data_IF_435814640756
#
_entry.id   IF_435814640756
#
_cell.length_a   1.000
_cell.length_b   1.000
_cell.length_c   1.000
_cell.angle_alpha   90.00
_cell.angle_beta   90.00
_cell.angle_gamma   90.00
#
_symmetry.space_group_name_H-M   'P 1'
#
loop_
_entity.id
_entity.type
_entity.pdbx_description
1 polymer ?
#
# COMPACT_ATOMS: atom_id res chain seq x y z
N UNK A 1 19.87 24.03 -12.97
CA UNK A 1 19.89 22.56 -13.48
C UNK A 1 18.87 21.31 -12.69
N UNK A 2 18.95 20.18 -13.42
CA UNK A 2 17.78 19.67 -12.85
C UNK A 2 18.56 18.90 -11.89
N UNK A 3 18.05 18.09 -10.60
CA UNK A 3 18.86 17.46 -9.49
C UNK A 3 17.92 16.47 -9.29
N UNK A 4 18.68 15.54 -8.24
CA UNK A 4 18.24 14.30 -8.12
C UNK A 4 17.68 14.85 -6.31
N UNK A 5 16.18 13.95 -6.00
CA UNK A 5 15.68 14.03 -4.69
C UNK A 5 16.90 13.18 -3.90
N UNK A 6 17.60 13.43 -2.72
CA UNK A 6 18.50 12.73 -1.69
C UNK A 6 17.24 12.93 -0.64
N UNK A 7 18.34 11.61 0.35
CA UNK A 7 17.74 11.29 1.64
C UNK A 7 19.11 11.68 2.58
N UNK A 8 19.03 12.33 3.27
CA UNK A 8 20.24 12.17 4.48
C UNK A 8 20.52 11.62 5.37
N UNK A 9 21.30 11.74 6.20
CA UNK A 9 21.54 9.86 7.01
C UNK A 9 20.06 10.46 8.33
N UNK A 10 20.41 11.57 8.66
CA UNK A 10 19.03 11.75 9.71
C UNK A 10 17.32 11.38 9.19
N UNK A 11 16.81 10.82 7.58
CA UNK A 11 15.98 10.72 7.49
C UNK A 11 15.16 11.84 6.99
N UNK A 12 16.54 12.87 6.49
CA UNK A 12 15.56 14.38 5.88
C UNK A 12 15.19 14.39 4.90
N UNK A 13 14.35 13.99 3.96
CA UNK A 13 14.24 14.19 1.93
C UNK A 13 14.95 15.61 1.51
N UNK A 14 15.62 15.57 1.00
CA UNK A 14 15.79 16.82 0.20
C UNK A 14 16.11 17.07 -1.31
N UNK A 15 14.49 18.05 -1.70
CA UNK A 15 14.08 18.11 -2.84
C UNK A 15 14.63 19.66 -3.67
N UNK A 16 15.16 19.33 -4.73
CA UNK A 16 15.36 20.09 -5.13
C UNK A 16 14.38 21.18 -5.86
N UNK A 17 14.85 22.04 -6.66
CA UNK A 17 13.37 22.89 -7.22
C UNK A 17 13.14 22.45 -8.71
N UNK A 18 13.79 21.66 -9.18
CA UNK A 18 14.00 21.20 -10.56
C UNK A 18 14.43 19.63 -9.98
N UNK A 19 13.67 18.87 -9.74
CA UNK A 19 13.65 17.72 -9.24
C UNK A 19 13.63 16.74 -10.66
N UNK A 20 14.45 15.99 -10.67
CA UNK A 20 14.41 14.55 -11.78
C UNK A 20 13.44 13.65 -11.20
N UNK A 21 11.99 13.23 -11.64
CA UNK A 21 11.23 11.99 -11.62
C UNK A 21 11.10 10.93 -12.16
N UNK A 22 11.37 10.26 -12.38
CA UNK A 22 11.07 8.97 -13.41
C UNK A 22 9.55 8.36 -13.13
N UNK A 23 8.53 8.47 -14.63
CA UNK A 23 7.60 8.16 -14.56
C UNK A 23 7.19 6.92 -15.46
N UNK A 24 6.54 5.81 -15.00
CA UNK A 24 5.90 4.77 -16.05
C UNK A 24 4.69 5.70 -16.36
N UNK A 25 4.48 5.80 -17.64
CA UNK A 25 3.46 6.08 -18.60
C UNK A 25 1.91 4.72 -18.01
N UNK A 26 2.55 3.70 -17.73
CA UNK A 26 1.49 2.46 -17.88
C UNK A 26 0.75 2.30 -18.85
N UNK A 27 0.02 0.74 -18.63
CA UNK A 27 -0.81 0.16 -19.70
C UNK A 27 -2.62 0.67 -19.42
N UNK A 28 -2.85 0.01 -21.06
CA UNK A 28 -4.38 0.91 -20.68
C UNK A 28 -4.39 2.17 -20.87
N UNK A 29 -5.54 2.58 -19.54
CA UNK A 29 -5.96 3.82 -19.22
C UNK A 29 -4.33 4.65 -18.68
N UNK A 30 -3.40 3.89 -18.49
CA UNK A 30 -2.10 5.27 -18.34
C UNK A 30 -2.20 6.30 -19.58
N UNK A 31 -2.25 5.54 -20.45
CA UNK A 31 -2.11 6.18 -21.83
C UNK A 31 -3.17 8.03 -21.82
N UNK A 32 -4.25 7.75 -20.79
CA UNK A 32 -5.23 8.94 -21.17
C UNK A 32 -4.76 9.78 -19.37
N UNK A 33 -4.48 8.90 -18.65
CA UNK A 33 -4.21 9.50 -16.90
C UNK A 33 -2.68 10.08 -16.91
N UNK A 34 -2.01 9.62 -17.26
CA UNK A 34 -0.66 10.36 -17.22
C UNK A 34 -0.29 11.91 -18.24
N UNK A 35 -1.30 12.43 -19.37
CA UNK A 35 -1.31 13.84 -19.71
C UNK A 35 -1.84 14.34 -18.96
N UNK A 36 -2.56 14.03 -17.98
CA UNK A 36 -3.93 14.48 -17.48
C UNK A 36 -3.09 15.00 -16.14
N UNK A 37 -2.10 13.95 -15.55
CA UNK A 37 -1.66 13.86 -14.13
C UNK A 37 -0.33 15.10 -14.20
N UNK A 38 0.30 14.84 -15.67
CA UNK A 38 1.78 15.39 -15.75
C UNK A 38 1.01 17.17 -15.91
N UNK A 39 -0.09 17.62 -16.26
CA UNK A 39 -0.16 18.76 -16.71
C UNK A 39 -0.62 19.88 -15.91
N UNK A 40 -1.30 18.80 -14.92
CA UNK A 40 -2.08 19.18 -13.48
C UNK A 40 -0.18 19.42 -12.44
N UNK A 41 1.02 18.71 -12.35
CA UNK A 41 1.71 18.62 -11.65
C UNK A 41 2.35 19.82 -12.51
N UNK A 42 2.84 20.00 -13.69
CA UNK A 42 3.44 20.83 -14.14
C UNK A 42 3.30 22.21 -14.15
N UNK A 43 1.99 22.51 -13.66
CA UNK A 43 0.94 23.63 -13.70
C UNK A 43 0.98 24.38 -12.33
N UNK A 44 1.05 23.26 -11.01
CA UNK A 44 1.14 23.33 -9.85
C UNK A 44 3.02 24.02 -9.47
N UNK A 45 3.82 22.53 -9.98
CA UNK A 45 5.02 23.25 -9.87
C UNK A 45 5.81 24.65 -10.29
N UNK A 46 5.02 25.38 -11.44
CA UNK A 46 5.25 26.44 -12.79
C UNK A 46 4.90 27.31 -11.17
N UNK A 47 3.91 27.64 -11.01
CA UNK A 47 2.86 28.48 -9.82
C UNK A 47 4.07 28.81 -8.72
N UNK A 48 4.49 28.01 -8.03
CA UNK A 48 6.14 28.41 -7.23
C UNK A 48 7.27 28.32 -7.91
N UNK A 49 7.10 28.76 -8.99
CA UNK A 49 8.72 29.16 -9.78
C UNK A 49 9.86 27.62 -9.98
N UNK A 50 9.05 26.17 -9.78
CA UNK A 50 9.91 25.32 -9.93
C UNK A 50 9.41 24.43 -11.07
N UNK A 51 10.30 23.52 -11.47
CA UNK A 51 9.80 22.44 -12.89
C UNK A 51 10.34 21.06 -12.03
N UNK A 52 9.40 20.42 -12.64
CA UNK A 52 9.97 19.19 -12.87
C UNK A 52 10.51 18.41 -13.90
N UNK A 53 11.50 18.14 -13.69
CA UNK A 53 12.16 17.10 -15.13
C UNK A 53 11.71 15.86 -15.06
N UNK A 54 10.88 15.27 -16.08
CA UNK A 54 10.71 13.68 -16.06
C UNK A 54 11.56 12.91 -16.85
N UNK A 55 11.82 11.92 -16.04
CA UNK A 55 12.29 10.51 -17.44
C UNK A 55 11.31 9.60 -17.26
N UNK A 56 11.19 9.46 -18.42
CA UNK A 56 10.00 7.98 -18.83
C UNK A 56 11.20 6.28 -18.60
N UNK A 57 10.42 5.89 -17.64
CA UNK A 57 10.97 4.37 -17.68
C UNK A 57 10.29 3.35 -17.75
N UNK A 58 10.29 2.46 -17.83
CA UNK A 58 10.05 1.66 -19.32
C UNK A 58 9.20 0.22 -18.12
N UNK A 59 7.93 -0.24 -18.48
CA UNK A 59 7.90 -1.03 -17.10
C UNK A 59 6.19 -1.76 -18.58
N UNK A 60 5.52 -2.68 -17.96
CA UNK A 60 4.11 -3.26 -18.89
C UNK A 60 4.45 -3.93 -20.11
N UNK A 61 3.61 -3.68 -20.77
CA UNK A 61 3.72 -4.05 -22.43
C UNK A 61 4.23 -3.44 -23.06
N UNK A 62 4.26 -1.74 -22.85
CA UNK A 62 5.28 -1.38 -23.37
C UNK A 62 6.89 -1.56 -23.31
N UNK A 63 7.19 -2.06 -22.19
CA UNK A 63 8.87 -2.31 -21.96
C UNK A 63 8.53 -3.62 -22.84
N UNK A 64 7.56 -4.88 -22.70
CA UNK A 64 7.85 -6.04 -23.23
C UNK A 64 8.10 -5.73 -24.89
N UNK A 65 7.05 -5.05 -25.55
CA UNK A 65 7.24 -4.75 -27.17
C UNK A 65 8.17 -3.91 -27.43
N UNK A 66 9.03 -3.10 -26.47
CA UNK A 66 10.54 -2.37 -26.78
C UNK A 66 11.58 -3.68 -26.90
N UNK A 67 11.49 -3.82 -25.69
CA UNK A 67 12.88 -4.71 -24.75
C UNK A 67 12.93 -6.35 -24.66
N UNK A 68 11.63 -7.35 -25.02
CA UNK A 68 11.44 -7.95 -24.59
C UNK A 68 11.41 -8.44 -23.29
N UNK A 69 11.27 -7.43 -22.29
CA UNK A 69 11.24 -7.82 -20.69
C UNK A 69 10.02 -6.79 -20.39
N UNK A 70 9.41 -7.30 -19.48
CA UNK A 70 8.54 -6.78 -18.46
C UNK A 70 9.02 -5.77 -17.36
N UNK A 71 9.88 -6.16 -16.83
CA UNK A 71 10.26 -4.84 -16.16
C UNK A 71 12.17 -4.92 -16.34
N UNK A 72 12.57 -3.97 -16.93
CA UNK A 72 14.11 -3.99 -17.28
C UNK A 72 14.24 -3.39 -16.29
N UNK A 73 15.86 -4.15 -15.74
CA UNK A 73 16.57 -3.82 -14.84
C UNK A 73 16.62 -2.43 -14.43
N UNK A 74 17.35 -1.79 -15.78
CA UNK A 74 17.39 -0.50 -15.83
C UNK A 74 16.38 0.56 -15.18
N UNK A 75 14.94 0.16 -15.39
CA UNK A 75 13.75 0.96 -14.49
C UNK A 75 13.65 0.78 -13.22
N UNK A 76 14.33 -0.52 -12.34
CA UNK A 76 14.76 -0.56 -11.31
C UNK A 76 15.53 0.60 -10.22
N UNK A 77 17.18 0.49 -11.06
CA UNK A 77 17.83 1.23 -11.02
C UNK A 77 17.94 2.57 -11.02
N UNK A 78 17.27 2.83 -11.97
CA UNK A 78 16.32 4.73 -11.50
C UNK A 78 15.34 4.79 -10.55
N UNK A 79 14.65 3.82 -10.40
CA UNK A 79 13.95 4.31 -9.12
C UNK A 79 14.60 4.31 -7.89
N UNK A 80 15.61 3.05 -8.19
CA UNK A 80 16.99 3.45 -6.85
C UNK A 80 17.54 4.84 -6.90
N UNK A 81 18.20 5.39 -8.17
CA UNK A 81 18.87 6.36 -8.04
C UNK A 81 18.10 7.58 -7.62
N UNK A 82 16.99 7.73 -8.16
CA UNK A 82 15.99 9.12 -8.35
C UNK A 82 14.69 8.96 -6.93
N UNK A 83 14.80 8.03 -6.13
CA UNK A 83 13.85 7.82 -4.99
C UNK A 83 12.42 7.80 -4.83
N UNK A 84 11.89 8.92 -5.59
CA UNK A 84 10.94 9.10 -5.72
C UNK A 84 10.25 9.03 -7.37
N UNK A 85 9.32 8.11 -7.50
CA UNK A 85 9.13 8.10 -8.96
C UNK A 85 7.12 8.00 -8.84
N UNK A 86 6.88 8.38 -10.36
CA UNK A 86 5.18 8.32 -10.31
C UNK A 86 4.85 7.22 -11.37
N UNK A 87 3.90 6.23 -11.35
CA UNK A 87 3.46 5.30 -12.36
C UNK A 87 2.27 4.90 -12.27
N UNK A 88 2.08 4.68 -13.57
CA UNK A 88 0.68 4.05 -14.15
C UNK A 88 0.30 2.72 -13.94
N UNK A 89 -1.11 2.21 -14.16
CA UNK A 89 -1.52 0.77 -14.18
C UNK A 89 -0.36 0.14 -14.97
N UNK A 90 -0.27 -1.09 -14.93
CA UNK A 90 0.52 -2.44 -15.57
C UNK A 90 -0.40 -3.33 -15.25
N UNK A 91 -0.21 -4.12 -16.71
CA UNK A 91 -0.76 -5.20 -17.32
C UNK A 91 0.06 -6.23 -16.68
N UNK A 92 -0.02 -7.51 -15.81
CA UNK A 92 0.36 -8.39 -15.52
C UNK A 92 -0.01 -9.53 -16.52
N UNK A 93 1.21 -10.20 -17.15
CA UNK A 93 0.90 -11.42 -17.99
C UNK A 93 -0.04 -12.60 -17.00
N UNK A 94 -0.96 -13.20 -18.13
CA UNK A 94 -1.79 -14.13 -17.73
C UNK A 94 -1.15 -15.27 -17.58
N UNK A 95 -0.71 -15.96 -16.71
CA UNK A 95 0.21 -17.24 -17.09
C UNK A 95 1.60 -17.48 -16.89
N UNK A 96 2.20 -18.86 -17.01
CA UNK A 96 3.72 -18.72 -16.86
C UNK A 96 4.44 -18.57 -15.40
N UNK A 97 4.02 -18.57 -14.36
CA UNK A 97 4.30 -18.17 -13.31
C UNK A 97 4.74 -16.14 -12.82
N UNK A 98 4.37 -16.19 -13.69
CA UNK A 98 4.67 -14.41 -13.42
C UNK A 98 3.89 -13.45 -12.19
N UNK A 99 4.73 -13.22 -11.56
CA UNK A 99 4.75 -12.38 -10.28
C UNK A 99 3.98 -10.71 -10.73
N UNK A 100 3.15 -10.76 -10.40
CA UNK A 100 2.66 -8.83 -10.52
C UNK A 100 3.55 -7.78 -10.46
N UNK A 101 4.16 -7.31 -11.81
CA UNK A 101 4.85 -6.31 -11.69
C UNK A 101 4.80 -5.57 -10.48
N UNK A 102 3.62 -4.67 -9.64
CA UNK A 102 3.78 -3.84 -9.07
C UNK A 102 4.27 -4.89 -7.62
N UNK A 103 4.03 -5.70 -7.60
CA UNK A 103 4.48 -6.71 -5.80
C UNK A 103 6.20 -6.78 -6.22
N UNK A 104 6.33 -7.20 -7.79
CA UNK A 104 7.93 -7.22 -7.82
C UNK A 104 9.10 -5.75 -6.85
N UNK A 105 8.01 -4.63 -7.76
CA UNK A 105 8.64 -3.30 -7.53
C UNK A 105 8.40 -2.72 -5.97
N UNK A 106 7.36 -3.33 -5.38
CA UNK A 106 7.68 -2.89 -3.81
C UNK A 106 8.28 -4.06 -3.40
N UNK A 107 8.57 -5.20 -3.08
CA UNK A 107 9.82 -6.01 -2.75
C UNK A 107 10.79 -5.71 -3.45
N UNK A 108 11.37 -5.32 -4.37
CA UNK A 108 12.86 -5.04 -4.92
C UNK A 108 13.30 -3.89 -4.37
N UNK A 109 12.44 -2.93 -4.10
CA UNK A 109 12.69 -1.27 -3.50
C UNK A 109 12.34 -1.39 -2.17
N UNK A 110 12.42 -2.70 -1.64
CA UNK A 110 11.30 -2.88 0.08
C UNK A 110 10.40 -1.62 0.57
N UNK A 111 9.52 -1.20 -0.56
CA UNK A 111 8.41 -0.35 -0.41
C UNK A 111 7.41 -0.91 0.74
N UNK A 112 8.07 -1.21 1.90
CA UNK A 112 6.61 -1.84 3.23
C UNK A 112 5.66 -0.97 3.48
N UNK A 113 5.07 0.05 3.02
CA UNK A 113 3.90 0.87 3.14
C UNK A 113 3.15 0.95 2.28
N UNK A 114 1.94 0.70 1.70
CA UNK A 114 1.01 1.14 0.93
C UNK A 114 0.16 2.17 1.35
N UNK A 115 0.17 3.39 1.25
CA UNK A 115 -0.53 3.73 1.95
C UNK A 115 -1.50 5.03 0.44
N UNK A 116 -2.77 4.52 1.21
CA UNK A 116 -4.06 5.04 0.65
C UNK A 116 -4.57 5.81 1.23
N UNK A 117 -4.82 7.53 1.20
CA UNK A 117 -5.94 8.19 1.54
C UNK A 117 -7.45 8.07 1.06
N UNK A 118 -8.36 8.20 1.71
CA UNK A 118 -9.60 7.61 0.89
C UNK A 118 -10.75 9.27 1.52
N UNK A 119 -10.90 9.85 1.02
CA UNK A 119 -11.79 11.19 1.53
C UNK A 119 -12.68 11.39 0.09
N UNK A 120 -14.01 11.45 0.88
CA UNK A 120 -14.45 12.70 -0.39
C UNK A 120 -14.90 13.53 -0.77
N UNK A 121 -14.81 13.50 -2.18
CA UNK A 121 -15.00 15.20 -2.71
C UNK A 121 -16.06 16.05 -3.17
N UNK A 122 -16.28 16.97 -2.57
CA UNK A 122 -17.74 17.30 -3.54
C UNK A 122 -18.05 16.91 -4.37
N UNK A 123 -19.30 17.07 -4.85
CA UNK A 123 -19.79 16.83 -6.32
C UNK A 123 -19.22 15.24 -7.28
N UNK A 124 -19.07 14.14 -6.15
CA UNK A 124 -18.25 12.98 -6.83
C UNK A 124 -19.65 12.36 -6.16
N UNK A 125 -20.55 11.47 -6.93
CA UNK A 125 -21.22 11.01 -7.11
C UNK A 125 -20.78 10.02 -5.70
N UNK A 126 -21.57 9.22 -4.80
CA UNK A 126 -21.68 8.13 -3.62
C UNK A 126 -22.32 7.07 -3.28
N UNK A 127 -22.10 5.92 -3.00
CA UNK A 127 -23.23 4.97 -3.15
C UNK A 127 -23.79 5.24 -1.21
N UNK A 128 -23.26 6.07 -0.34
CA UNK A 128 -23.38 6.34 1.22
C UNK A 128 -24.19 7.57 0.93
N UNK A 129 -24.66 7.64 2.09
CA UNK A 129 -25.77 8.82 2.44
C UNK A 129 -25.20 9.97 2.99
N UNK A 130 -23.76 9.63 3.60
CA UNK A 130 -22.80 10.62 4.58
C UNK A 130 -21.65 10.71 4.23
N UNK A 131 -21.22 10.77 2.58
CA UNK A 131 -19.52 10.25 1.92
C UNK A 131 -18.76 11.59 2.26
N UNK A 132 -19.08 12.56 3.32
CA UNK A 132 -18.93 13.66 3.50
C UNK A 132 -17.84 13.26 5.38
N UNK A 133 -18.15 11.85 5.69
CA UNK A 133 -17.69 11.72 6.70
C UNK A 133 -16.60 10.62 6.51
N UNK A 134 -16.69 10.43 5.91
CA UNK A 134 -15.35 9.62 5.12
C UNK A 134 -14.03 10.29 4.79
N UNK A 135 -13.21 10.33 5.75
CA UNK A 135 -11.67 10.68 5.60
C UNK A 135 -10.64 10.17 6.69
N UNK A 136 -10.08 8.66 5.73
CA UNK A 136 -9.85 7.57 6.40
C UNK A 136 -8.43 7.61 5.38
N UNK A 137 -6.77 7.37 6.39
CA UNK A 137 -5.72 7.20 5.73
C UNK A 137 -5.32 5.37 5.76
N UNK A 138 -5.48 5.16 5.32
CA UNK A 138 -4.82 3.38 4.74
C UNK A 138 -3.50 2.93 5.00
N UNK A 139 -2.87 2.92 6.27
CA UNK A 139 -1.76 2.08 6.07
C UNK A 139 -1.73 0.87 5.85
N UNK A 140 -1.48 0.09 4.51
CA UNK A 140 -1.05 -1.36 4.22
C UNK A 140 -0.03 -1.88 4.16
N UNK A 141 0.45 -2.99 4.73
CA UNK A 141 1.49 -3.60 5.09
C UNK A 141 1.79 -3.91 3.44
N UNK A 142 3.14 -4.15 2.92
CA UNK A 142 3.48 -4.41 1.41
C UNK A 142 4.14 -5.38 0.68
N UNK A 143 4.87 -5.88 1.86
CA UNK A 143 6.09 -6.83 1.72
C UNK A 143 5.56 -8.21 2.04
N UNK A 144 4.71 -8.38 2.84
CA UNK A 144 4.64 -9.74 3.88
C UNK A 144 3.22 -9.97 3.54
N UNK A 145 2.56 -11.37 3.78
CA UNK A 145 1.64 -11.66 3.99
C UNK A 145 1.13 -13.08 2.98
N UNK A 146 0.22 -12.67 2.37
CA UNK A 146 -0.17 -14.17 1.48
C UNK A 146 -0.03 -13.51 -0.09
N UNK A 147 0.87 -12.23 -0.09
CA UNK A 147 1.31 -11.16 -1.07
C UNK A 147 2.82 -12.09 -1.26
N UNK A 148 3.63 -12.56 -0.40
CA UNK A 148 5.25 -13.30 -0.49
C UNK A 148 4.59 -14.16 -1.21
N UNK A 149 3.90 -14.79 -1.92
CA UNK A 149 3.90 -15.75 -3.31
C UNK A 149 3.78 -17.47 -2.78
N UNK A 150 4.39 -17.40 -1.33
CA UNK A 150 4.49 -18.74 -1.48
C UNK A 150 3.69 -19.79 -1.25
N UNK A 151 3.10 -20.54 -2.76
CA UNK A 151 2.27 -21.10 -2.85
C UNK A 151 3.07 -22.31 -3.12
N UNK A 152 1.62 -23.65 -2.96
CA UNK A 152 1.87 -24.75 -4.12
C UNK A 152 0.32 -25.29 -4.50
N UNK A 153 0.82 -25.25 -6.34
CA UNK A 153 -0.26 -25.79 -6.49
C UNK A 153 -0.94 -27.25 -6.35
N UNK A 154 -2.24 -27.44 -6.15
CA UNK A 154 -2.79 -28.64 -5.83
C UNK A 154 -2.56 -30.16 -7.13
N UNK A 155 -2.11 -31.00 -6.29
CA UNK A 155 -2.00 -32.06 -7.43
C UNK A 155 -0.65 -32.26 -7.70
N UNK A 156 0.42 -31.69 -7.77
CA UNK A 156 1.86 -31.06 -7.44
C UNK A 156 2.46 -32.09 -6.80
N UNK A 157 3.61 -32.55 -7.36
CA UNK A 157 4.47 -33.10 -6.39
C UNK A 157 5.08 -32.76 -5.21
N UNK A 158 5.40 -31.53 -5.61
CA UNK A 158 5.59 -30.08 -4.21
C UNK A 158 4.62 -29.82 -3.27
N UNK A 159 3.27 -29.73 -3.42
CA UNK A 159 1.76 -29.87 -2.51
C UNK A 159 1.86 -31.09 -2.00
N UNK A 160 2.12 -32.35 -2.70
CA UNK A 160 2.38 -33.51 -1.56
C UNK A 160 3.64 -33.89 -0.65
N UNK A 161 4.76 -32.92 -1.10
CA UNK A 161 5.47 -33.00 -0.44
C UNK A 161 5.83 -32.07 0.71
N UNK A 162 5.27 -31.15 0.71
CA UNK A 162 4.98 -29.73 1.58
C UNK A 162 3.45 -30.36 2.91
N UNK A 163 2.78 -31.12 2.01
CA UNK A 163 1.57 -31.82 2.90
C UNK A 163 2.27 -32.75 4.04
N UNK A 164 3.32 -33.77 3.51
CA UNK A 164 3.48 -34.95 4.31
C UNK A 164 4.54 -33.95 5.08
N UNK A 165 5.33 -33.20 4.67
CA UNK A 165 6.40 -32.78 5.99
C UNK A 165 5.65 -31.31 7.00
N UNK A 166 4.16 -31.13 6.95
CA UNK A 166 3.60 -30.64 7.78
C UNK A 166 2.76 -31.24 8.58
N UNK A 167 2.57 -32.71 8.12
CA UNK A 167 2.22 -33.96 8.57
C UNK A 167 2.98 -34.44 9.52
N UNK A 168 4.41 -34.71 9.35
CA UNK A 168 5.26 -35.60 9.78
C UNK A 168 5.67 -34.49 10.86
N UNK A 169 6.23 -33.28 10.65
CA UNK A 169 6.81 -32.18 11.53
C UNK A 169 5.56 -31.70 12.77
N UNK A 170 4.37 -31.07 12.46
CA UNK A 170 2.90 -31.05 13.48
C UNK A 170 1.72 -31.25 13.49
N UNK A 171 1.68 -32.37 12.85
CA UNK A 171 0.64 -33.76 12.93
C UNK A 171 -0.44 -32.62 12.51
N UNK A 172 -0.60 -31.78 11.47
CA UNK A 172 -1.16 -31.11 11.24
C UNK A 172 -2.22 -31.74 9.80
N UNK A 173 -2.97 -32.15 9.85
CA UNK A 173 -3.93 -33.03 8.92
C UNK A 173 -4.25 -31.99 7.59
N UNK A 174 -3.65 -31.94 6.27
CA UNK A 174 -4.03 -31.03 5.40
C UNK A 174 -5.04 -32.25 4.46
N UNK A 175 -6.23 -31.46 3.89
CA UNK A 175 -6.87 -32.50 2.95
C UNK A 175 -6.13 -32.77 1.62
N UNK A 176 -6.06 -34.09 0.89
CA UNK A 176 -5.66 -34.48 0.19
C UNK A 176 -6.06 -33.64 -1.53
N UNK A 177 -5.29 -33.38 -2.35
CA UNK A 177 -5.91 -32.49 -3.68
C UNK A 177 -5.84 -30.82 -3.33
N UNK A 178 -5.53 -30.47 -1.90
CA UNK A 178 -5.57 -28.85 -1.45
C UNK A 178 -4.10 -27.99 -2.19
N UNK A 179 -4.32 -27.17 -2.53
CA UNK A 179 -3.17 -26.16 -3.01
C UNK A 179 -2.54 -25.37 -1.29
N UNK A 180 -1.44 -25.17 -1.10
CA UNK A 180 -1.21 -24.75 -0.35
C UNK A 180 -0.25 -23.09 0.06
N UNK A 181 -0.79 -22.68 0.41
CA UNK A 181 -0.56 -21.24 0.88
C UNK A 181 0.25 -20.83 2.10
N UNK A 182 1.44 -20.30 2.32
CA UNK A 182 1.93 -19.70 3.86
C UNK A 182 1.48 -18.29 3.97
N UNK A 183 1.29 -18.07 4.93
CA UNK A 183 0.89 -15.97 5.17
C UNK A 183 1.68 -15.83 6.28
N UNK A 184 3.24 -15.51 5.82
CA UNK A 184 3.88 -14.62 6.95
C UNK A 184 3.48 -13.22 7.63
N UNK A 185 3.86 -13.36 8.73
CA UNK A 185 3.61 -11.80 9.44
C UNK A 185 4.86 -11.78 10.53
N UNK A 186 5.51 -11.33 10.35
CA UNK A 186 6.88 -10.72 10.82
C UNK A 186 6.54 -9.87 12.25
N UNK A 187 7.32 -9.58 12.94
CA UNK A 187 7.51 -8.63 14.24
C UNK A 187 8.04 -7.40 13.46
N UNK A 188 8.97 -7.34 12.58
CA UNK A 188 9.59 -6.61 12.02
C UNK A 188 8.53 -5.72 10.90
N UNK A 189 8.24 -6.18 10.08
CA UNK A 189 7.40 -6.09 8.95
C UNK A 189 6.00 -5.04 10.05
N UNK A 190 5.54 -5.69 10.95
CA UNK A 190 4.47 -5.16 11.70
C UNK A 190 4.90 -3.75 12.26
N UNK A 191 5.91 -3.94 13.31
CA UNK A 191 6.55 -2.57 14.25
C UNK A 191 6.70 -1.36 12.60
N UNK A 192 7.45 -1.77 11.90
CA UNK A 192 8.12 -1.04 11.17
C UNK A 192 6.44 -0.22 10.19
N UNK A 193 5.83 -1.19 9.92
CA UNK A 193 4.53 -0.37 9.56
C UNK A 193 3.39 0.65 11.00
N UNK A 194 3.25 0.04 11.51
CA UNK A 194 2.66 0.71 12.60
C UNK A 194 3.65 1.98 13.39
N UNK A 195 4.77 2.08 12.81
CA UNK A 195 5.66 2.98 13.45
C UNK A 195 5.00 4.24 11.99
N UNK A 196 5.53 3.94 10.88
CA UNK A 196 4.89 4.68 10.30
C UNK A 196 3.61 5.32 10.00
N UNK A 197 2.60 4.22 10.51
CA UNK A 197 1.29 4.82 10.90
C UNK A 197 1.17 5.96 11.95
N UNK A 198 1.76 5.62 12.80
CA UNK A 198 1.72 6.63 14.08
C UNK A 198 2.40 7.88 14.15
N UNK A 199 3.62 7.77 13.02
CA UNK A 199 4.20 9.03 12.86
C UNK A 199 3.93 10.16 12.11
N UNK A 200 2.78 9.29 11.13
CA UNK A 200 2.06 9.94 10.05
C UNK A 200 0.90 10.59 11.06
N UNK A 201 0.18 9.70 11.74
CA UNK A 201 -0.50 10.45 12.48
C UNK A 201 -0.42 12.00 13.60
N UNK A 202 0.75 11.58 14.26
CA UNK A 202 1.21 12.50 14.68
C UNK A 202 1.18 14.05 14.06
N UNK A 203 2.25 13.51 12.62
CA UNK A 203 2.89 14.80 12.41
C UNK A 203 1.11 15.42 11.29
N UNK A 204 0.19 14.99 11.04
CA UNK A 204 -0.93 15.55 10.35
C UNK A 204 -2.08 15.52 11.43
N UNK A 205 -1.59 15.20 12.91
CA UNK A 205 -2.44 15.66 13.39
C UNK A 205 -3.84 15.26 13.52
N UNK A 206 -3.82 13.52 13.25
CA UNK A 206 -4.99 12.62 13.38
C UNK A 206 -5.36 12.33 14.80
N UNK A 207 -6.13 11.77 15.24
CA UNK A 207 -6.93 11.54 16.47
C UNK A 207 -6.68 10.32 16.79
N UNK A 208 -6.71 9.28 15.80
CA UNK A 208 -6.39 7.62 15.83
C UNK A 208 -5.83 7.12 14.95
N UNK A 209 -5.31 5.50 15.64
CA UNK A 209 -4.47 4.77 14.89
C UNK A 209 -5.58 3.63 14.66
N UNK A 210 -6.16 2.71 14.14
CA UNK A 210 -7.01 1.56 14.23
C UNK A 210 -6.01 0.31 13.41
N UNK A 211 -5.48 -0.53 14.56
CA UNK A 211 -4.90 -1.48 14.32
C UNK A 211 -5.91 -2.45 13.81
N UNK A 212 -6.11 -2.97 12.29
CA UNK A 212 -6.63 -4.04 11.66
C UNK A 212 -6.56 -5.32 11.34
N UNK A 213 -7.20 -6.21 12.11
CA UNK A 213 -6.64 -7.76 11.85
C UNK A 213 -7.66 -8.77 11.76
N UNK A 214 -7.74 -10.02 12.04
CA UNK A 214 -8.38 -11.02 11.99
C UNK A 214 -8.01 -11.86 13.37
N UNK A 215 -7.14 -11.72 14.45
CA UNK A 215 -6.75 -12.16 15.32
C UNK A 215 -7.39 -12.89 16.11
N UNK A 216 -8.68 -12.94 16.39
CA UNK A 216 -9.17 -13.91 16.73
C UNK A 216 -9.50 -15.24 16.20
N UNK A 217 -9.20 -15.43 14.90
CA UNK A 217 -8.90 -16.46 14.19
C UNK A 217 -7.30 -16.77 13.80
N UNK A 218 -6.56 -15.86 13.35
CA UNK A 218 -5.47 -16.36 12.96
C UNK A 218 -4.51 -15.64 14.34
N UNK A 219 -4.37 -16.24 15.37
CA UNK A 219 -3.86 -15.67 16.71
C UNK A 219 -2.48 -15.57 16.83
N UNK A 220 -2.03 -16.25 15.74
CA UNK A 220 0.19 -15.93 15.67
C UNK A 220 0.33 -15.53 14.80
N UNK A 221 -0.89 -14.72 13.60
CA UNK A 221 -0.36 -13.68 12.62
C UNK A 221 -0.57 -12.68 12.69
N UNK A 222 -2.20 -12.15 12.41
CA UNK A 222 -2.61 -11.44 12.77
C UNK A 222 -2.93 -10.80 14.11
N UNK A 223 -2.94 -11.92 15.24
CA UNK A 223 -3.23 -11.38 16.55
C UNK A 223 -1.94 -10.61 16.93
N UNK A 224 -1.01 -11.52 16.54
CA UNK A 224 0.89 -11.08 16.79
C UNK A 224 1.11 -9.92 16.52
N UNK A 225 0.29 -9.19 14.87
CA UNK A 225 0.31 -7.78 14.35
C UNK A 225 -0.68 -6.82 15.73
N UNK A 226 -1.84 -7.43 15.91
CA UNK A 226 -2.06 -6.68 17.01
C UNK A 226 -1.21 -6.39 18.07
N UNK A 227 -0.74 -7.49 18.32
CA UNK A 227 0.13 -7.28 19.89
C UNK A 227 1.49 -6.41 20.08
N UNK A 228 2.22 -6.96 18.99
CA UNK A 228 3.09 -6.03 18.79
C UNK A 228 3.08 -4.63 18.22
N UNK A 229 1.95 -4.45 17.64
CA UNK A 229 1.34 -2.84 17.95
C UNK A 229 1.69 -2.15 19.02
N UNK A 230 0.61 -2.85 19.91
CA UNK A 230 0.34 -2.10 21.07
C UNK A 230 1.49 -2.16 21.94
N UNK A 231 2.49 -3.24 21.33
CA UNK A 231 4.32 -3.24 22.51
C UNK A 231 4.86 -2.28 21.67
N UNK A 232 4.60 -1.83 20.81
CA UNK A 232 5.73 -0.57 20.07
C UNK A 232 4.84 0.74 20.66
N UNK A 233 3.92 0.80 20.86
CA UNK A 233 3.14 1.92 21.49
C UNK A 233 3.90 2.27 23.42
N UNK A 234 4.15 0.93 23.58
CA UNK A 234 4.40 1.00 25.08
C UNK A 234 5.60 1.45 25.05
N UNK A 235 6.59 0.76 23.86
CA UNK A 235 8.30 1.05 23.96
C UNK A 235 8.62 2.25 23.55
N UNK A 236 8.24 2.68 22.31
CA UNK A 236 8.73 3.86 21.34
C UNK A 236 7.85 5.14 21.12
N UNK A 237 6.56 4.96 22.04
CA UNK A 237 5.19 6.23 22.15
C UNK A 237 4.99 6.90 22.79
N UNK A 238 5.10 6.14 24.38
CA UNK A 238 4.29 5.96 25.83
C UNK A 238 4.12 7.61 25.96
N UNK A 239 4.59 8.45 25.80
CA UNK A 239 5.04 9.88 25.37
C UNK A 239 3.70 10.65 24.82
N UNK A 240 3.34 10.35 23.77
CA UNK A 240 2.99 11.04 22.59
C UNK A 240 1.36 9.89 22.15
N UNK A 241 1.63 8.79 22.69
CA UNK A 241 0.20 8.11 22.62
C UNK A 241 -0.10 6.70 23.29
N UNK A 242 -0.90 6.68 23.26
CA UNK A 242 -1.77 5.59 24.02
C UNK A 242 -2.66 4.52 23.69
N UNK A 243 -2.45 2.56 24.24
CA UNK A 243 -3.08 1.53 23.73
C UNK A 243 -4.31 1.90 24.07
N UNK A 244 -5.81 1.57 23.28
CA UNK A 244 -6.90 1.79 24.25
C UNK A 244 -6.72 1.03 25.49
N UNK A 245 -7.07 -0.30 26.16
CA UNK A 245 -6.58 -0.72 27.10
C UNK A 245 -6.15 -0.08 28.11
N UNK A 246 -5.27 0.67 28.32
CA UNK A 246 -4.15 1.17 28.73
C UNK A 246 -4.46 2.96 29.42
N UNK A 247 -5.96 3.18 28.28
CA UNK A 247 -6.26 4.49 28.77
C UNK A 247 -8.27 4.17 29.09
N UNK A 248 -8.80 3.03 29.15
CA UNK A 248 -9.92 2.61 29.26
C UNK A 248 -10.54 3.56 27.54
N UNK A 249 -10.38 3.92 26.75
CA UNK A 249 -10.49 4.83 25.27
C UNK A 249 -10.35 6.54 25.63
N UNK A 250 -9.81 6.78 26.98
CA UNK A 250 -9.74 8.23 27.09
C UNK A 250 -8.12 8.42 27.18
N UNK A 251 -7.35 9.02 25.62
CA UNK A 251 -6.42 9.23 25.92
C UNK A 251 -5.86 10.45 26.25
N UNK A 252 -6.69 11.14 26.44
CA UNK A 252 -6.03 13.26 26.89
C UNK A 252 -5.88 13.45 25.35
N UNK A 253 -4.67 14.43 26.14
CA UNK A 253 -3.64 14.85 24.69
C UNK A 253 -3.20 13.88 23.76
N UNK A 254 -3.01 12.60 24.22
CA UNK A 254 -2.31 11.52 23.11
C UNK A 254 -3.15 11.05 22.28
N UNK A 255 -1.97 10.86 20.82
CA UNK A 255 -3.02 9.63 20.04
C UNK A 255 -3.38 8.52 20.09
N UNK A 256 -4.79 8.31 20.26
CA UNK A 256 -5.15 6.62 20.61
C UNK A 256 -4.90 6.16 19.16
N UNK A 257 -4.33 4.35 19.79
CA UNK A 257 -4.11 3.60 19.12
C UNK A 257 -5.09 2.44 19.90
N UNK A 258 -5.91 1.79 18.70
CA UNK A 258 -6.90 1.02 18.67
C UNK A 258 -6.77 -0.11 17.85
N UNK A 259 -7.81 -1.02 18.23
CA UNK A 259 -7.82 -2.30 17.25
C UNK A 259 -9.09 -2.64 17.16
N UNK A 260 -9.45 -3.23 15.86
CA UNK A 260 -10.93 -3.95 15.28
C UNK A 260 -10.26 -5.13 14.43
N UNK A 261 -11.25 -6.18 14.82
CA UNK A 261 -11.63 -6.89 13.99
C UNK A 261 -11.78 -6.71 12.49
N UNK A 262 -10.83 -6.79 11.38
CA UNK A 262 -10.99 -6.89 9.81
C UNK A 262 -12.40 -7.25 9.48
N UNK A 263 -13.69 -7.79 9.58
CA UNK A 263 -15.05 -7.99 9.41
C UNK A 263 -15.90 -7.02 10.24
N UNK A 264 -15.72 -6.74 11.12
CA UNK A 264 -16.01 -5.54 12.09
C UNK A 264 -15.69 -4.14 11.29
N UNK A 265 -14.39 -4.16 11.05
CA UNK A 265 -14.24 -2.77 10.68
C UNK A 265 -14.74 -2.20 9.48
N UNK A 266 -14.48 -3.39 8.25
CA UNK A 266 -15.78 -3.19 7.37
C UNK A 266 -16.90 -2.86 7.63
N UNK A 267 -17.93 -3.21 8.41
CA UNK A 267 -19.20 -3.18 8.80
C UNK A 267 -19.18 -1.22 9.11
N UNK A 268 -18.16 -1.46 10.09
CA UNK A 268 -18.58 0.40 11.12
C UNK A 268 -18.21 1.19 10.43
N UNK A 269 -16.58 0.87 9.63
CA UNK A 269 -16.20 2.06 8.50
C UNK A 269 -17.21 2.40 7.35
N UNK A 270 -18.34 1.50 7.02
CA UNK A 270 -19.60 1.92 6.22
C UNK A 270 -20.57 2.73 7.35
N UNK A 271 -21.36 2.05 8.65
CA UNK A 271 -21.60 2.66 9.36
C UNK A 271 -21.23 4.09 10.22
N UNK A 272 -20.51 4.10 10.64
CA UNK A 272 -19.59 4.76 11.54
C UNK A 272 -18.44 5.58 11.17
N UNK A 273 -18.65 6.29 9.64
CA UNK A 273 -17.09 6.63 9.75
C UNK A 273 -15.83 7.51 10.04
N UNK A 274 -16.58 8.22 11.09
CA UNK A 274 -16.17 9.60 11.84
C UNK A 274 -15.67 8.56 12.99
N UNK A 275 -15.93 7.29 13.30
CA UNK A 275 -15.03 6.81 14.51
C UNK A 275 -13.18 6.30 13.85
N UNK A 276 -13.25 6.44 12.27
CA UNK A 276 -11.79 5.98 11.79
C UNK A 276 -11.15 6.86 10.97
N UNK A 277 -9.63 6.68 11.37
CA UNK A 277 -9.13 7.55 11.12
C UNK A 277 -7.79 7.52 10.11
N UNK A 278 -6.61 7.00 10.95
CA UNK A 278 -5.68 5.97 10.39
C UNK A 278 -5.83 4.87 10.59
N UNK A 279 -5.86 4.05 9.33
CA UNK A 279 -5.70 2.19 9.67
C UNK A 279 -4.84 1.82 9.36
N UNK A 280 -4.10 1.33 10.38
CA UNK A 280 -2.46 0.32 10.27
C UNK A 280 -3.63 -1.12 9.43
N UNK A 281 -3.30 -2.32 8.75
CA UNK A 281 -3.45 -3.14 8.45
C UNK A 281 -2.80 -4.38 7.77
N UNK A 282 -2.99 -5.57 7.63
CA UNK A 282 -1.72 -6.83 7.24
C UNK A 282 -2.31 -6.44 5.67
N UNK A 283 -1.31 -6.88 4.74
CA UNK A 283 -1.42 -7.00 3.03
C UNK A 283 -2.83 -7.24 2.68
N UNK A 284 -3.21 -7.88 3.06
CA UNK A 284 -4.32 -8.37 2.36
C UNK A 284 -5.88 -7.85 3.01
N UNK A 285 -5.89 -7.69 3.89
CA UNK A 285 -6.69 -6.85 4.94
C UNK A 285 -6.91 -5.60 4.44
N UNK A 286 -6.07 -4.71 3.96
CA UNK A 286 -5.28 -3.58 3.53
C UNK A 286 -6.18 -3.30 2.02
N UNK A 287 -5.45 -4.40 1.40
CA UNK A 287 -6.38 -4.25 0.07
C UNK A 287 -7.79 -4.45 -0.19
N UNK A 288 -8.39 -5.15 0.42
CA UNK A 288 -9.76 -5.11 0.70
C UNK A 288 -10.53 -4.34 0.80
N UNK A 289 -9.71 -3.51 1.93
CA UNK A 289 -10.58 -2.37 2.97
C UNK A 289 -10.22 -1.13 2.10
N UNK A 290 -9.04 -1.06 1.44
CA UNK A 290 -8.90 0.22 1.14
C UNK A 290 -10.11 0.00 -0.49
N UNK A 291 -9.94 -0.42 -1.43
CA UNK A 291 -11.01 -0.44 -1.91
C UNK A 291 -13.05 -0.27 -1.71
N UNK A 292 -12.81 -1.15 -0.75
CA UNK A 292 -14.38 -1.03 0.05
C UNK A 292 -14.55 0.15 0.21
N UNK A 293 -13.28 0.94 1.02
CA UNK A 293 -13.29 2.24 1.42
C UNK A 293 -13.37 3.46 0.38
N UNK A 294 -12.75 3.36 -0.98
CA UNK A 294 -12.78 3.88 -2.06
C UNK A 294 -14.41 3.54 -2.81
N UNK A 295 -15.08 2.93 -2.96
CA UNK A 295 -16.05 2.77 -3.27
C UNK A 295 -17.17 3.46 -2.62
N UNK A 296 -16.93 3.99 -1.53
CA UNK A 296 -17.89 4.80 -0.88
C UNK A 296 -17.67 6.33 -0.44
N UNK A 297 -16.69 6.53 -1.72
CA UNK A 297 -16.46 8.08 -2.14
C UNK A 297 -16.71 8.51 -3.03
N UNK A 298 -16.65 7.64 -4.00
CA UNK A 298 -17.24 7.61 -5.81
C UNK A 298 -16.44 6.12 -6.24
N UNK A 299 -15.76 5.33 -5.83
CA UNK A 299 -14.81 4.46 -6.45
C UNK A 299 -13.54 4.67 -6.89
N UNK A 300 -12.12 3.42 -7.27
CA UNK A 300 -11.26 3.25 -7.40
C UNK A 300 -10.73 4.24 -8.36
N UNK A 301 -11.46 4.85 -9.33
CA UNK A 301 -10.78 5.96 -9.96
C UNK A 301 -10.10 7.25 -9.43
N UNK A 302 -10.55 7.59 -8.21
CA UNK A 302 -10.21 9.01 -7.76
C UNK A 302 -9.21 8.35 -6.21
N UNK A 303 -9.12 7.39 -6.23
CA UNK A 303 -8.58 6.83 -4.87
C UNK A 303 -6.94 6.85 -5.45
N UNK A 304 -6.16 7.86 -4.97
CA UNK A 304 -4.92 7.66 -4.88
C UNK A 304 -3.62 6.38 -4.28
N UNK A 305 -2.60 6.14 -4.24
CA UNK A 305 -2.22 5.08 -3.68
C UNK A 305 -0.55 5.94 -3.75
N UNK A 306 0.50 5.35 -2.35
CA UNK A 306 2.01 5.24 -2.84
C UNK A 306 2.46 4.38 -1.98
N UNK A 307 3.67 3.85 -2.46
CA UNK A 307 4.08 2.52 -1.95
C UNK A 307 5.48 3.21 -1.41
N UNK A 308 5.83 3.12 -0.25
CA UNK A 308 7.15 4.06 0.42
C UNK A 308 8.23 3.28 1.40
N UNK A 309 8.92 3.63 1.02
CA UNK A 309 10.23 3.05 2.08
C UNK A 309 10.06 4.38 3.27
N UNK A 310 9.72 4.65 4.51
CA UNK A 310 9.98 6.18 5.14
C UNK A 310 11.91 5.98 5.74
N UNK A 311 12.40 4.49 5.49
CA UNK A 311 13.81 4.77 6.45
C UNK A 311 15.08 4.82 4.71
N UNK A 312 14.57 4.77 3.77
CA UNK A 312 15.17 5.15 2.76
C UNK A 312 14.81 6.12 1.68
N UNK A 313 13.49 6.53 1.68
CA UNK A 313 12.94 7.60 1.08
C UNK A 313 12.56 7.35 -0.34
N UNK A 314 12.52 6.20 -0.61
CA UNK A 314 11.50 5.62 -1.93
C UNK A 314 10.66 5.48 -1.62
N UNK A 315 9.53 5.81 -2.70
CA UNK A 315 7.97 6.64 -2.90
C UNK A 315 8.09 6.06 -4.39
N UNK A 316 7.01 5.88 -4.75
CA UNK A 316 6.35 5.51 -6.23
C UNK A 316 4.94 5.71 -5.84
N UNK A 317 4.60 6.84 -6.34
CA UNK A 317 2.95 7.00 -6.28
C UNK A 317 2.07 6.40 -7.61
N UNK A 318 1.31 6.22 -7.13
CA UNK A 318 0.17 5.57 -8.52
C UNK A 318 -0.95 5.50 -8.42
N UNK A 319 -1.70 5.39 -8.96
CA UNK A 319 -3.24 5.01 -9.44
C UNK A 319 -3.65 3.77 -8.58
N UNK A 320 -5.10 3.74 -8.09
CA UNK A 320 -5.00 2.05 -7.09
C UNK A 320 -5.52 1.37 -8.03
N UNK A 321 -6.80 2.03 -9.45
CA UNK A 321 -7.21 1.03 -10.04
C UNK A 321 -6.19 0.11 -10.96
N UNK A 322 -6.62 -0.85 -11.65
CA UNK A 322 -5.94 -1.53 -12.60
C UNK A 322 -6.10 -0.66 -14.06
N UNK A 323 -5.51 -1.76 -15.38
CA UNK A 323 -5.53 -1.13 -16.68
C UNK A 323 -6.27 -0.99 -17.19
N UNK A 324 -7.55 -1.05 -17.02
CA UNK A 324 -9.26 -0.98 -17.78
C UNK A 324 -8.65 -0.78 -19.25
N UNK A 325 -8.12 -2.23 -19.41
CA UNK A 325 -8.28 -2.10 -20.67
C UNK A 325 -9.28 -1.39 -22.17
N UNK A 326 -10.63 -1.61 -21.82
CA UNK A 326 -11.73 -1.17 -22.67
C UNK A 326 -11.93 0.00 -22.55
N UNK A 327 -11.48 0.99 -22.12
CA UNK A 327 -11.89 2.64 -21.42
C UNK A 327 -10.26 3.11 -22.25
N UNK A 328 -9.49 2.93 -22.77
CA UNK A 328 -7.71 3.19 -22.85
C UNK A 328 -8.34 4.33 -24.10
N UNK A 329 -7.47 5.09 -24.22
CA UNK A 329 -7.38 6.02 -25.55
C UNK A 329 -9.22 6.93 -25.76
N UNK A 330 -9.93 6.95 -24.62
CA UNK A 330 -11.06 7.13 -24.68
C UNK A 330 -11.28 8.76 -24.04
N UNK A 331 -10.55 9.00 -23.34
CA UNK A 331 -10.74 10.48 -22.02
C UNK A 331 -11.68 9.90 -21.23
N UNK A 332 -11.85 9.04 -20.64
CA UNK A 332 -12.91 8.76 -19.61
C UNK A 332 -12.80 8.52 -18.69
N UNK A 333 -11.55 8.33 -17.95
CA UNK A 333 -11.29 7.91 -16.75
C UNK A 333 -10.51 9.16 -16.04
#
# INVERSE_FOLDING_TARGET
>A
MAGKITMSAEGVLHVPDNPIIPFIEGDGTGVDIWPAAKLVLDTAAKKYGKRIEWKEVLAGQKAFDETGDWLPDQTVLDFREYLIGIKGPLTTPIGGGFRSLNVALRQILDLYVCLRPVRWFQGVPSPVLHPELVDMVIFRENTEDVYSGLEVEAGTPEAEKLRSFLKDAFDWDIRDGSGIGIKPISKFGSDRLTRAAINYALSHQRESVTLVHKGNIQKFTEGAFMKWGYQLVRDEFSDVAVGWDDCDGKPGSKLLVKDVIADICFQQALLRPAEFDVLATTNLNGDYLSDALAAQVGGIGIAPGANINYVTGHGIFEATHGTAPKYAGQDKV
#
